data_IF_923724650114
#
_entry.id   IF_923724650114
#
_cell.length_a   1.000
_cell.length_b   1.000
_cell.length_c   1.000
_cell.angle_alpha   90.00
_cell.angle_beta   90.00
_cell.angle_gamma   90.00
#
_symmetry.space_group_name_H-M   'P 1'
#
loop_
_entity.id
_entity.type
_entity.pdbx_description
1 polymer ?
#
# COMPACT_ATOMS: atom_id res chain seq x y z
N UNK A 1 -9.96 -22.99 -14.88
CA UNK A 1 -10.43 -21.55 -14.19
C UNK A 1 -9.78 -20.46 -15.28
N UNK A 2 -10.88 -19.35 -15.48
CA UNK A 2 -10.60 -18.12 -16.15
C UNK A 2 -9.47 -17.42 -15.17
N UNK A 3 -8.43 -17.03 -15.89
CA UNK A 3 -7.49 -15.74 -15.89
C UNK A 3 -8.06 -14.58 -16.20
N UNK A 4 -8.94 -14.01 -15.22
CA UNK A 4 -9.75 -12.67 -15.30
C UNK A 4 -8.71 -11.49 -15.08
N UNK A 5 -8.10 -11.10 -15.88
CA UNK A 5 -7.54 -9.79 -15.59
C UNK A 5 -6.35 -9.74 -17.06
N UNK A 6 -6.27 -8.37 -18.02
CA UNK A 6 -5.40 -8.76 -18.74
C UNK A 6 -4.10 -8.45 -18.21
N UNK A 7 -3.40 -8.16 -17.51
CA UNK A 7 -2.30 -8.27 -16.65
C UNK A 7 -1.51 -9.76 -16.38
N UNK A 8 -2.43 -10.78 -16.13
CA UNK A 8 -2.45 -12.23 -15.78
C UNK A 8 -1.73 -12.83 -16.97
N UNK A 9 -1.93 -12.89 -18.23
CA UNK A 9 -1.57 -13.70 -19.47
C UNK A 9 0.01 -12.85 -19.57
N UNK A 10 0.21 -11.57 -19.71
CA UNK A 10 1.46 -10.99 -19.66
C UNK A 10 2.07 -11.23 -19.05
N UNK A 11 1.95 -11.43 -17.22
CA UNK A 11 3.03 -11.86 -16.40
C UNK A 11 3.30 -13.08 -16.46
N UNK A 12 2.34 -14.55 -17.02
CA UNK A 12 2.35 -15.71 -17.30
C UNK A 12 3.39 -15.73 -18.80
N UNK A 13 2.72 -15.11 -19.79
CA UNK A 13 3.46 -15.08 -20.96
C UNK A 13 5.36 -14.65 -21.08
N UNK A 14 5.61 -13.69 -20.14
CA UNK A 14 6.98 -13.11 -19.29
C UNK A 14 7.78 -14.14 -18.77
N UNK A 15 6.69 -14.93 -17.31
CA UNK A 15 7.21 -16.11 -17.11
C UNK A 15 7.22 -17.13 -17.92
N UNK A 16 6.59 -17.36 -18.73
CA UNK A 16 6.78 -18.53 -19.57
C UNK A 16 8.21 -18.64 -20.57
N UNK A 17 8.36 -17.29 -21.36
CA UNK A 17 9.20 -16.81 -22.04
C UNK A 17 10.63 -17.01 -21.02
N UNK A 18 10.64 -17.06 -20.48
CA UNK A 18 12.42 -16.71 -19.45
C UNK A 18 12.25 -17.44 -18.48
N UNK A 19 11.19 -18.28 -18.46
CA UNK A 19 11.35 -20.44 -17.44
C UNK A 19 12.47 -20.80 -18.73
N UNK A 20 13.76 -20.29 -19.58
CA UNK A 20 14.62 -21.15 -20.18
C UNK A 20 15.34 -21.24 -19.33
N UNK A 21 14.94 -23.06 -19.28
CA UNK A 21 15.60 -24.08 -18.25
C UNK A 21 17.51 -23.98 -18.18
N UNK A 22 18.19 -22.92 -19.46
CA UNK A 22 19.57 -22.77 -19.79
C UNK A 22 19.66 -21.80 -18.79
N UNK A 23 19.06 -20.86 -18.70
CA UNK A 23 19.22 -19.93 -17.78
C UNK A 23 19.20 -20.00 -15.97
N UNK A 24 20.13 -20.29 -15.31
CA UNK A 24 20.29 -20.82 -13.85
C UNK A 24 20.16 -19.49 -12.79
N UNK A 25 18.93 -18.72 -13.48
CA UNK A 25 19.21 -17.72 -12.27
C UNK A 25 18.19 -18.32 -11.25
N UNK A 26 18.92 -18.51 -9.72
CA UNK A 26 17.83 -18.90 -8.75
C UNK A 26 16.91 -17.58 -8.16
N UNK A 27 17.31 -16.36 -8.55
CA UNK A 27 16.00 -15.54 -8.37
C UNK A 27 15.89 -14.50 -9.58
N UNK A 28 14.58 -13.64 -9.01
CA UNK A 28 14.26 -12.83 -9.83
C UNK A 28 13.53 -11.56 -9.31
N UNK A 29 13.52 -10.04 -10.01
CA UNK A 29 12.51 -9.08 -9.25
C UNK A 29 11.35 -9.09 -10.09
N UNK A 30 10.17 -8.54 -9.66
CA UNK A 30 8.91 -8.30 -10.58
C UNK A 30 8.58 -6.77 -9.52
N UNK A 31 9.13 -6.00 -11.00
CA UNK A 31 8.46 -4.62 -10.08
C UNK A 31 7.04 -4.14 -11.24
N UNK A 32 6.26 -3.42 -10.43
CA UNK A 32 5.42 -2.76 -11.14
C UNK A 32 4.14 -1.55 -9.81
N UNK A 33 3.53 -1.45 -10.75
CA UNK A 33 2.42 -0.24 -9.65
C UNK A 33 1.64 -0.60 -8.69
N UNK A 34 1.23 -0.37 -7.62
CA UNK A 34 0.43 -1.25 -7.05
C UNK A 34 -0.99 -1.23 -7.72
N UNK A 35 -1.38 -2.90 -7.14
CA UNK A 35 -2.58 -2.93 -8.60
C UNK A 35 -2.62 -3.26 -9.59
N UNK A 36 -1.44 -3.84 -9.68
CA UNK A 36 -1.64 -4.89 -10.99
C UNK A 36 -1.28 -5.98 -10.68
N UNK A 37 -1.70 -6.60 -9.82
CA UNK A 37 -2.32 -8.35 -9.49
C UNK A 37 -0.93 -8.70 -9.46
N UNK A 38 0.39 -8.49 -8.87
CA UNK A 38 1.46 -9.32 -8.76
C UNK A 38 0.84 -10.02 -7.36
N UNK A 39 0.78 -9.54 -5.93
CA UNK A 39 0.66 -9.95 -5.13
C UNK A 39 -0.08 -10.93 -5.38
N UNK A 40 -1.84 -10.86 -5.70
CA UNK A 40 -2.57 -12.38 -6.03
C UNK A 40 -2.49 -13.32 -7.42
N UNK A 41 -1.38 -12.83 -8.29
CA UNK A 41 -1.34 -13.36 -9.35
C UNK A 41 -0.31 -14.17 -9.57
N UNK A 42 0.89 -13.73 -9.43
CA UNK A 42 2.01 -14.30 -8.94
C UNK A 42 2.28 -15.99 -7.96
N UNK A 43 1.28 -16.07 -6.50
CA UNK A 43 1.46 -17.43 -6.42
C UNK A 43 0.76 -18.32 -7.31
N UNK A 44 -0.27 -17.93 -7.87
CA UNK A 44 -0.81 -19.13 -8.56
C UNK A 44 -0.33 -18.88 -9.78
N UNK A 45 0.53 -18.43 -10.42
CA UNK A 45 1.42 -18.53 -11.59
C UNK A 45 2.45 -19.94 -10.97
N UNK A 46 3.18 -19.31 -9.87
CA UNK A 46 3.96 -20.47 -9.07
C UNK A 46 3.91 -21.82 -8.84
N UNK A 47 2.10 -21.60 -8.79
CA UNK A 47 1.07 -23.18 -8.55
C UNK A 47 1.04 -23.85 -9.69
N UNK A 48 0.90 -22.96 -11.14
CA UNK A 48 0.73 -23.41 -12.55
C UNK A 48 1.74 -23.90 -12.58
N UNK A 49 3.33 -23.43 -12.80
CA UNK A 49 4.35 -23.90 -12.61
C UNK A 49 5.05 -25.66 -12.15
N UNK A 50 4.10 -25.43 -10.89
CA UNK A 50 4.30 -27.04 -10.81
C UNK A 50 4.91 -26.52 -9.22
N UNK A 51 5.48 -25.44 -8.58
CA UNK A 51 5.53 -25.17 -7.13
C UNK A 51 4.51 -25.78 -6.04
N UNK A 52 5.42 -26.31 -5.27
CA UNK A 52 4.44 -26.92 -4.15
C UNK A 52 4.55 -26.58 -2.60
N UNK A 53 5.53 -25.87 -2.27
CA UNK A 53 5.99 -25.04 -1.39
C UNK A 53 6.63 -23.48 -1.09
N UNK A 54 5.40 -23.30 -1.40
CA UNK A 54 5.37 -21.24 -1.69
C UNK A 54 5.31 -21.15 -0.44
N UNK A 55 6.37 -20.10 0.10
CA UNK A 55 6.11 -19.06 1.35
C UNK A 55 5.78 -17.85 0.06
N UNK A 56 5.15 -16.63 0.32
CA UNK A 56 4.58 -15.83 0.01
C UNK A 56 4.27 -14.47 1.04
N UNK A 57 5.24 -13.78 1.57
CA UNK A 57 5.32 -12.79 2.82
C UNK A 57 4.83 -11.41 2.28
N UNK A 58 4.25 -11.13 3.52
CA UNK A 58 3.66 -10.22 3.71
C UNK A 58 3.83 -9.25 4.68
N UNK A 59 4.19 -7.96 4.92
CA UNK A 59 5.26 -6.87 5.86
C UNK A 59 3.61 -6.64 6.77
N UNK A 60 2.38 -7.12 6.69
CA UNK A 60 1.41 -7.23 7.61
C UNK A 60 0.73 -8.22 8.07
N UNK A 61 0.12 -8.20 8.71
CA UNK A 61 -0.68 -9.45 9.92
C UNK A 61 -2.17 -9.76 8.49
N UNK A 62 -2.34 -8.14 8.68
CA UNK A 62 -3.72 -8.07 7.90
C UNK A 62 -3.58 -8.47 6.64
N UNK A 63 -2.75 -7.92 5.38
CA UNK A 63 -2.40 -8.72 4.30
C UNK A 63 -1.83 -10.05 4.10
N UNK A 64 -1.41 -10.37 5.07
CA UNK A 64 -0.99 -11.73 5.19
C UNK A 64 -2.54 -12.76 5.01
N UNK A 65 -3.66 -12.20 5.74
CA UNK A 65 -4.61 -13.25 5.59
C UNK A 65 -5.43 -12.64 4.65
N UNK A 66 -5.71 -11.68 4.07
CA UNK A 66 -6.57 -11.24 3.04
C UNK A 66 -6.02 -11.59 1.62
N UNK A 67 -4.78 -11.47 1.54
CA UNK A 67 -4.26 -12.14 0.69
C UNK A 67 -4.33 -13.73 0.12
N UNK A 68 -4.49 -14.29 1.26
CA UNK A 68 -4.67 -15.96 1.63
C UNK A 68 -5.88 -16.10 1.33
N UNK A 69 -6.89 -15.36 1.85
CA UNK A 69 -8.71 -15.72 1.53
C UNK A 69 -8.66 -15.57 0.34
N UNK A 70 -8.14 -13.71 -0.46
CA UNK A 70 -8.21 -13.57 -2.08
C UNK A 70 -7.63 -14.31 -3.03
N UNK A 71 -6.49 -15.38 -2.91
CA UNK A 71 -6.05 -16.15 -3.51
C UNK A 71 -6.84 -17.91 -2.92
N UNK A 72 -7.40 -17.90 -2.00
CA UNK A 72 -7.98 -18.69 -1.91
C UNK A 72 -9.67 -18.81 -2.90
N UNK A 73 -10.08 -17.89 -2.81
CA UNK A 73 -11.61 -17.10 -3.52
C UNK A 73 -11.20 -17.69 -4.71
N UNK A 74 -10.33 -17.23 -5.54
CA UNK A 74 -10.13 -16.80 -7.18
C UNK A 74 -9.80 -17.99 -7.37
N UNK A 75 -9.11 -19.21 -6.54
CA UNK A 75 -8.62 -20.37 -7.26
C UNK A 75 -10.06 -21.59 -7.05
N UNK A 76 -10.56 -21.25 -5.98
CA UNK A 76 -12.14 -21.91 -5.83
C UNK A 76 -11.60 -22.98 -4.84
N UNK A 77 -11.10 -22.76 -3.89
CA UNK A 77 -10.35 -23.42 -2.93
C UNK A 77 -10.52 -22.75 -1.55
N UNK A 78 -10.84 -24.29 -0.40
CA UNK A 78 -11.42 -23.42 1.07
C UNK A 78 -9.75 -23.07 1.51
N UNK A 79 -9.94 -22.16 2.21
CA UNK A 79 -8.73 -21.63 2.76
C UNK A 79 -8.25 -22.47 4.12
N UNK A 80 -6.93 -23.14 4.06
CA UNK A 80 -6.65 -23.89 4.83
C UNK A 80 -6.01 -25.52 4.48
N UNK A 81 -6.31 -25.52 2.99
CA UNK A 81 -6.30 -26.82 2.33
C UNK A 81 -4.87 -26.04 1.53
N UNK A 82 -5.30 -26.40 -0.05
CA UNK A 82 -4.24 -25.94 -0.88
C UNK A 82 -3.11 -24.41 -0.68
N UNK A 83 -4.33 -23.82 -0.26
CA UNK A 83 -4.01 -22.03 0.38
C UNK A 83 -3.91 -21.62 1.70
N UNK A 84 -3.00 -21.34 2.29
CA UNK A 84 -3.29 -20.87 3.90
C UNK A 84 -2.58 -20.07 4.25
N UNK A 85 -2.75 -19.46 5.43
CA UNK A 85 -1.71 -18.28 5.76
C UNK A 85 -1.48 -18.80 7.54
N UNK A 86 -0.21 -17.77 7.57
CA UNK A 86 0.26 -18.02 8.91
C UNK A 86 0.91 -16.70 9.73
N UNK A 87 0.51 -16.62 10.60
CA UNK A 87 0.83 -14.78 11.35
C UNK A 87 0.84 -15.66 12.71
N UNK A 88 1.60 -14.75 13.38
CA UNK A 88 2.08 -14.61 15.12
C UNK A 88 1.21 -15.19 15.42
N UNK A 89 1.07 -16.29 16.40
CA UNK A 89 -0.07 -16.75 17.62
C UNK A 89 -1.40 -17.56 16.27
N UNK A 90 -1.01 -17.31 15.09
CA UNK A 90 -2.28 -18.18 14.35
C UNK A 90 -1.82 -18.75 12.65
N UNK A 91 -1.85 -20.11 12.30
CA UNK A 91 -1.72 -20.75 11.46
C UNK A 91 -3.31 -21.33 10.95
N UNK A 92 -3.35 -21.31 9.86
CA UNK A 92 -4.67 -21.55 8.78
C UNK A 92 -3.72 -22.81 7.60
N UNK A 93 -3.07 -23.18 7.79
CA UNK A 93 -2.51 -24.38 7.20
C UNK A 93 -1.65 -25.55 7.74
N UNK A 94 -1.71 -26.93 6.50
CA UNK A 94 -1.61 -27.64 6.86
C UNK A 94 -0.23 -27.96 6.31
N UNK A 95 0.08 -29.41 6.63
CA UNK A 95 1.92 -29.92 5.27
C UNK A 95 1.19 -29.83 4.65
N UNK A 96 0.11 -30.27 3.89
CA UNK A 96 -0.51 -30.57 2.35
C UNK A 96 -0.41 -29.33 1.60
N UNK A 97 -0.29 -27.79 2.45
CA UNK A 97 -0.75 -26.45 2.21
C UNK A 97 0.54 -26.04 1.06
N UNK A 98 0.10 -26.14 -0.08
CA UNK A 98 1.46 -25.85 -1.37
C UNK A 98 1.09 -24.35 -1.32
N UNK A 99 0.45 -23.39 -0.71
CA UNK A 99 0.99 -22.04 -0.65
C UNK A 99 1.13 -21.41 0.80
N UNK A 100 1.58 -20.95 1.29
CA UNK A 100 1.29 -20.28 2.31
C UNK A 100 1.77 -18.69 2.29
N UNK A 101 0.29 -18.30 2.60
CA UNK A 101 0.41 -16.72 2.96
C UNK A 101 1.70 -15.87 4.05
N UNK A 102 2.40 -15.49 4.60
CA UNK A 102 2.69 -15.32 6.13
C UNK A 102 3.57 -14.09 6.51
N UNK A 103 3.72 -13.63 7.28
CA UNK A 103 4.45 -12.35 7.56
C UNK A 103 5.75 -12.56 7.46
N UNK A 104 6.43 -11.29 6.81
CA UNK A 104 7.97 -11.53 7.03
C UNK A 104 8.67 -11.47 8.60
N UNK A 105 8.44 -11.46 10.02
CA UNK A 105 8.77 -12.01 10.59
C UNK A 105 8.51 -13.33 10.92
N UNK A 106 7.39 -14.03 10.68
CA UNK A 106 7.25 -15.93 10.58
C UNK A 106 8.45 -16.20 9.80
N UNK A 107 8.31 -16.12 8.40
CA UNK A 107 9.67 -16.38 7.66
C UNK A 107 10.70 -16.06 8.61
N UNK A 108 10.91 -15.17 8.90
CA UNK A 108 12.45 -15.10 9.62
C UNK A 108 12.56 -15.90 11.04
N UNK A 109 11.59 -16.26 12.23
CA UNK A 109 11.65 -16.88 12.95
C UNK A 109 11.50 -18.27 12.52
N UNK A 110 11.56 -18.99 11.40
CA UNK A 110 11.54 -20.20 10.55
C UNK A 110 12.89 -20.32 10.70
N UNK A 111 13.85 -19.20 10.00
CA UNK A 111 15.38 -19.54 9.90
C UNK A 111 15.78 -19.72 11.03
N UNK A 112 15.61 -19.96 12.20
CA UNK A 112 16.10 -20.17 13.47
C UNK A 112 16.05 -21.71 13.77
N UNK A 113 14.83 -22.62 13.48
CA UNK A 113 14.88 -23.72 12.95
C UNK A 113 15.39 -24.95 11.79
N UNK A 114 14.95 -24.10 10.63
CA UNK A 114 15.74 -24.64 9.29
C UNK A 114 16.53 -23.45 8.78
N UNK A 115 17.44 -23.48 8.74
CA UNK A 115 18.70 -22.61 8.12
C UNK A 115 18.67 -22.38 6.62
N UNK A 116 18.32 -23.82 6.01
CA UNK A 116 18.38 -23.88 4.68
C UNK A 116 17.10 -23.44 3.81
N UNK A 117 16.05 -23.48 4.57
CA UNK A 117 14.32 -23.22 4.44
C UNK A 117 14.20 -24.16 3.90
N UNK A 118 14.64 -25.47 3.92
CA UNK A 118 14.02 -26.65 3.23
C UNK A 118 12.75 -27.19 2.70
N UNK A 119 12.04 -26.49 3.99
CA UNK A 119 10.46 -26.19 4.05
C UNK A 119 9.67 -25.89 2.66
N UNK A 120 10.63 -24.99 2.01
CA UNK A 120 10.08 -24.02 0.71
C UNK A 120 11.03 -24.28 0.03
N UNK A 121 9.64 -24.29 -1.73
CA UNK A 121 10.64 -24.58 -3.28
C UNK A 121 10.76 -22.79 -3.34
N UNK A 122 10.50 -22.33 -3.21
CA UNK A 122 9.96 -20.83 -3.42
C UNK A 122 9.24 -19.42 -2.58
N UNK A 123 10.07 -18.73 -2.31
CA UNK A 123 9.56 -17.66 -1.78
C UNK A 123 9.30 -16.27 -2.27
N UNK A 124 8.14 -15.89 -1.66
CA UNK A 124 7.57 -14.44 -2.64
C UNK A 124 7.83 -13.83 -1.13
N UNK A 125 9.01 -12.66 -1.48
CA UNK A 125 8.98 -11.44 -0.65
C UNK A 125 8.09 -10.44 -1.83
N UNK A 126 7.32 -10.22 -0.39
CA UNK A 126 6.26 -8.90 -1.62
C UNK A 126 6.69 -7.23 -0.40
N UNK A 127 6.21 -6.82 -1.05
CA UNK A 127 6.30 -4.87 -1.11
C UNK A 127 7.48 -5.00 -0.04
N UNK A 128 8.88 -5.23 -0.76
CA UNK A 128 10.40 -5.16 -0.76
C UNK A 128 10.28 -3.87 -0.69
N UNK A 129 9.59 -2.89 -1.18
CA UNK A 129 9.44 -1.27 -0.99
C UNK A 129 9.43 -0.31 0.34
N UNK A 130 8.55 -1.50 1.11
CA UNK A 130 8.54 -0.80 2.22
C UNK A 130 10.08 -1.01 3.53
N UNK A 131 11.22 -1.81 2.88
CA UNK A 131 12.28 -1.70 3.17
C UNK A 131 12.42 -1.51 4.88
N UNK A 132 11.07 -2.59 5.76
CA UNK A 132 11.57 -3.03 6.79
C UNK A 132 12.89 -3.45 7.20
N UNK A 133 13.45 -3.51 8.72
CA UNK A 133 14.52 -4.52 8.93
C UNK A 133 14.18 -5.65 9.09
N UNK A 134 13.11 -6.33 9.01
CA UNK A 134 12.77 -7.63 8.68
C UNK A 134 13.31 -8.33 6.96
N UNK A 135 12.49 -7.08 6.50
CA UNK A 135 12.54 -7.54 4.55
C UNK A 135 14.41 -7.56 4.35
N UNK A 136 15.29 -6.27 4.84
CA UNK A 136 16.78 -5.79 4.80
C UNK A 136 17.49 -7.26 5.35
N UNK A 137 16.97 -7.36 5.97
CA UNK A 137 17.64 -8.90 6.67
C UNK A 137 17.47 -10.05 5.99
N UNK A 138 16.01 -10.47 5.75
CA UNK A 138 15.86 -11.61 4.52
C UNK A 138 16.41 -11.61 3.36
N UNK A 139 16.57 -10.66 2.64
CA UNK A 139 17.12 -10.12 1.56
C UNK A 139 18.56 -10.53 1.36
N UNK A 140 19.14 -10.31 2.56
CA UNK A 140 20.76 -10.33 3.11
C UNK A 140 20.81 -11.77 3.00
N UNK A 141 20.17 -12.44 3.81
CA UNK A 141 19.83 -14.27 4.05
C UNK A 141 19.93 -14.79 2.93
N UNK A 142 18.21 -14.45 2.09
CA UNK A 142 18.48 -15.17 1.00
C UNK A 142 19.70 -14.92 -0.08
N UNK A 143 20.28 -14.02 -0.19
CA UNK A 143 21.27 -14.09 -1.22
C UNK A 143 22.54 -14.81 -0.67
N UNK A 144 22.58 -15.05 0.61
CA UNK A 144 23.82 -15.98 1.19
C UNK A 144 23.27 -17.43 1.17
N UNK A 145 21.53 -17.68 1.08
CA UNK A 145 21.24 -19.06 0.86
C UNK A 145 21.40 -19.77 -0.42
N UNK A 146 20.96 -18.75 -1.61
CA UNK A 146 20.55 -19.15 -2.90
C UNK A 146 21.76 -20.18 -3.58
N UNK A 147 23.43 -19.77 -3.56
CA UNK A 147 24.32 -20.66 -3.80
C UNK A 147 24.24 -22.14 -3.39
N UNK A 148 23.65 -22.15 -2.12
CA UNK A 148 23.85 -23.65 -1.32
C UNK A 148 22.27 -24.34 -1.64
N UNK A 149 20.56 -23.54 -2.27
CA UNK A 149 19.89 -24.06 -2.62
C UNK A 149 19.64 -23.74 -4.35
N UNK A 150 20.24 -24.29 -4.62
CA UNK A 150 20.22 -23.76 -6.77
C UNK A 150 18.99 -24.42 -6.65
N UNK A 151 18.07 -25.21 -6.21
CA UNK A 151 16.44 -25.54 -6.48
C UNK A 151 15.40 -24.35 -6.04
N UNK A 152 15.67 -24.22 -4.99
CA UNK A 152 14.82 -22.34 -4.12
C UNK A 152 14.77 -21.35 -5.12
N UNK A 153 13.55 -20.91 -5.52
CA UNK A 153 13.05 -19.61 -6.24
C UNK A 153 12.76 -18.55 -5.53
N UNK A 154 13.46 -17.34 -5.52
CA UNK A 154 12.96 -16.00 -4.94
C UNK A 154 12.97 -15.25 -5.84
N UNK A 155 11.83 -14.75 -5.34
CA UNK A 155 10.46 -13.40 -6.54
C UNK A 155 10.61 -12.50 -5.41
N UNK A 156 11.18 -11.24 -5.77
CA UNK A 156 11.10 -9.64 -4.83
C UNK A 156 10.01 -9.00 -5.99
N UNK A 157 9.25 -8.46 -5.23
CA UNK A 157 8.16 -7.54 -5.55
C UNK A 157 8.17 -6.66 -5.15
N UNK A 158 8.25 -4.99 -5.60
CA UNK A 158 8.09 -3.90 -5.17
C UNK A 158 7.41 -3.08 -6.05
N UNK A 159 6.47 -2.14 -5.39
CA UNK A 159 5.99 -0.77 -5.70
C UNK A 159 6.63 0.21 -6.50
N UNK A 160 7.83 0.29 -6.44
CA UNK A 160 8.95 1.74 -7.01
C UNK A 160 9.93 1.06 -8.00
N UNK A 161 10.52 2.37 -8.43
CA UNK A 161 11.44 2.01 -9.69
C UNK A 161 13.03 1.49 -9.10
N UNK A 162 12.68 1.41 -8.06
CA UNK A 162 13.95 0.94 -7.02
C UNK A 162 14.71 -0.43 -7.69
N UNK A 163 14.51 -0.84 -8.90
CA UNK A 163 14.50 -1.99 -9.25
C UNK A 163 15.92 -2.78 -9.99
N UNK A 164 16.93 -1.95 -10.40
CA UNK A 164 18.09 -1.94 -10.39
C UNK A 164 19.10 -2.39 -9.00
N UNK A 165 18.56 -1.90 -7.91
CA UNK A 165 18.97 -2.04 -6.67
C UNK A 165 19.10 -3.62 -6.09
N UNK A 166 17.86 -3.66 -6.63
CA UNK A 166 17.14 -5.35 -6.37
C UNK A 166 17.97 -6.49 -6.85
N UNK A 167 18.54 -5.83 -8.54
CA UNK A 167 18.67 -6.65 -9.66
C UNK A 167 20.43 -6.96 -8.76
N UNK A 168 21.26 -5.65 -9.06
CA UNK A 168 22.31 -5.59 -8.61
C UNK A 168 22.75 -6.96 -7.23
N UNK A 169 21.93 -6.48 -6.19
CA UNK A 169 21.65 -7.10 -5.07
C UNK A 169 22.19 -8.53 -4.86
N UNK A 170 21.03 -9.05 -6.24
CA UNK A 170 21.21 -10.47 -6.78
C UNK A 170 22.02 -11.04 -8.12
N UNK A 171 22.81 -10.65 -7.90
CA UNK A 171 23.80 -10.69 -9.07
C UNK A 171 23.34 -10.51 -10.49
N UNK A 172 22.56 -9.20 -10.74
CA UNK A 172 22.04 -9.01 -12.33
C UNK A 172 20.90 -10.09 -12.67
N UNK A 173 20.16 -10.19 -10.88
CA UNK A 173 18.75 -11.13 -11.64
C UNK A 173 17.26 -10.30 -11.85
N UNK A 174 16.82 -11.12 -12.95
CA UNK A 174 16.26 -10.79 -14.33
C UNK A 174 14.87 -9.31 -13.17
N UNK A 175 14.45 -8.61 -14.10
CA UNK A 175 13.68 -7.78 -13.43
C UNK A 175 12.84 -7.88 -14.79
N UNK A 176 11.15 -8.00 -14.09
CA UNK A 176 10.10 -8.11 -15.13
C UNK A 176 9.03 -6.80 -14.77
N UNK A 177 8.86 -5.90 -15.40
CA UNK A 177 8.07 -5.04 -15.11
C UNK A 177 6.69 -5.11 -15.31
N UNK A 178 5.98 -4.74 -14.73
CA UNK A 178 4.09 -4.97 -15.12
C UNK A 178 3.55 -3.71 -14.61
N UNK A 179 3.13 -3.10 -15.92
CA UNK A 179 2.33 -2.30 -16.00
C UNK A 179 0.88 -2.51 -15.24
N UNK A 180 0.16 -1.81 -14.81
CA UNK A 180 -1.20 -2.15 -14.43
C UNK A 180 -1.85 -1.26 -15.44
N UNK A 181 -3.01 -0.88 -15.89
CA UNK A 181 -3.71 -0.44 -17.26
C UNK A 181 -4.77 0.39 -15.25
N UNK A 182 -4.21 1.60 -15.40
CA UNK A 182 -5.01 2.20 -14.09
C UNK A 182 -6.09 3.41 -15.05
N UNK A 183 -6.60 3.72 -14.50
CA UNK A 183 -7.53 5.22 -14.81
C UNK A 183 -6.82 5.98 -14.28
N UNK A 184 -6.76 7.28 -15.11
CA UNK A 184 -6.64 8.87 -15.05
C UNK A 184 -7.04 9.39 -13.39
N UNK A 185 -6.46 9.92 -12.31
CA UNK A 185 -6.37 10.01 -11.37
C UNK A 185 -6.28 11.74 -11.07
N UNK A 186 -7.59 12.31 -10.76
CA UNK A 186 -7.58 13.95 -10.91
C UNK A 186 -7.47 14.12 -9.35
N UNK A 187 -6.20 14.69 -9.03
CA UNK A 187 -5.45 15.04 -7.93
C UNK A 187 -6.07 16.50 -7.80
N UNK A 188 -6.95 16.96 -6.44
CA UNK A 188 -7.29 18.45 -5.91
C UNK A 188 -7.08 18.77 -4.90
N UNK A 189 -6.22 20.13 -4.44
CA UNK A 189 -5.76 20.40 -3.50
C UNK A 189 -7.07 21.23 -2.66
N UNK A 190 -7.41 20.90 -1.22
CA UNK A 190 -8.02 21.59 -0.77
C UNK A 190 -7.50 22.02 0.78
N UNK A 191 -6.16 22.69 1.18
CA UNK A 191 -5.45 22.79 2.07
C UNK A 191 -6.43 23.31 3.68
N UNK A 192 -6.50 22.75 4.91
CA UNK A 192 -7.06 22.99 5.61
C UNK A 192 -6.88 24.06 5.98
N UNK A 193 -5.66 24.84 6.19
CA UNK A 193 -5.45 26.45 6.23
C UNK A 193 -5.02 26.94 4.96
N UNK A 194 -6.47 28.31 4.86
CA UNK A 194 -6.54 29.05 3.62
C UNK A 194 -5.23 29.44 2.67
N UNK A 195 -4.23 30.08 4.18
CA UNK A 195 -2.90 30.34 3.93
C UNK A 195 -2.10 29.91 2.63
N UNK A 196 -2.37 28.73 2.93
CA UNK A 196 -1.39 27.45 2.28
C UNK A 196 -1.85 27.39 0.70
N UNK A 197 -2.95 28.35 0.34
CA UNK A 197 -4.12 28.10 -1.08
C UNK A 197 -3.00 29.13 -1.82
N UNK A 198 -2.28 27.88 -3.36
CA UNK A 198 -1.70 28.71 -4.19
C UNK A 198 -2.85 29.26 -5.00
N UNK A 199 -3.23 30.77 -4.90
CA UNK A 199 -3.84 32.04 -5.80
C UNK A 199 -2.95 31.71 -7.64
N UNK A 200 -4.03 31.52 -8.31
CA UNK A 200 -3.66 31.11 -9.43
C UNK A 200 -2.79 32.17 -10.28
N UNK A 201 -2.49 33.64 -9.90
CA UNK A 201 -2.21 34.81 -10.26
C UNK A 201 -0.61 34.97 -9.92
N UNK A 202 -0.14 34.22 -8.72
CA UNK A 202 1.26 33.80 -8.25
C UNK A 202 1.97 32.97 -9.59
N UNK A 203 2.11 32.73 -10.26
CA UNK A 203 3.09 31.40 -11.34
C UNK A 203 3.52 32.56 -11.79
N UNK A 204 3.36 34.06 -11.96
CA UNK A 204 4.07 34.77 -12.97
C UNK A 204 5.35 35.74 -12.34
N UNK A 205 5.49 36.02 -11.37
CA UNK A 205 6.09 36.44 -10.29
C UNK A 205 7.21 35.83 -9.60
N UNK A 206 8.16 35.08 -10.11
CA UNK A 206 9.22 34.32 -9.27
C UNK A 206 10.59 34.77 -10.15
N UNK A 207 10.30 36.12 -9.99
CA UNK A 207 12.48 36.82 -10.45
C UNK A 207 12.86 37.91 -9.90
N UNK A 208 12.51 38.03 -8.44
CA UNK A 208 13.12 39.21 -7.77
C UNK A 208 13.42 38.54 -5.96
N UNK A 209 14.78 37.74 -5.69
CA UNK A 209 15.01 37.82 -4.64
C UNK A 209 14.83 38.95 -3.38
N UNK A 210 14.93 40.33 -3.70
CA UNK A 210 15.00 41.41 -2.81
C UNK A 210 13.71 41.88 -2.29
N UNK A 211 12.76 41.59 -2.91
CA UNK A 211 11.29 41.77 -2.12
C UNK A 211 10.30 41.08 -0.59
N UNK A 212 10.84 40.27 -0.84
CA UNK A 212 10.69 39.24 0.83
C UNK A 212 11.12 39.81 2.09
N UNK A 213 11.46 41.10 2.18
CA UNK A 213 11.54 41.44 3.58
C UNK A 213 10.90 42.75 3.72
N UNK A 214 9.91 43.18 3.14
CA UNK A 214 9.23 44.45 3.39
C UNK A 214 7.53 44.15 3.30
N UNK A 215 6.93 42.86 3.03
CA UNK A 215 5.62 42.57 3.34
C UNK A 215 4.79 42.16 5.09
N UNK A 216 5.87 42.63 6.25
CA UNK A 216 5.23 42.45 7.33
C UNK A 216 4.45 43.96 7.37
N UNK A 217 3.29 43.95 7.96
CA UNK A 217 1.96 44.83 8.25
C UNK A 217 1.08 45.57 7.22
N UNK A 218 0.09 44.87 6.38
CA UNK A 218 -1.09 45.37 6.61
C UNK A 218 -2.10 44.53 7.02
N UNK A 219 -2.96 44.87 8.01
CA UNK A 219 -4.15 44.27 8.58
C UNK A 219 -5.27 43.76 7.37
N UNK A 220 -4.61 41.98 7.03
CA UNK A 220 -5.81 42.04 6.29
C UNK A 220 -7.50 41.76 6.92
N UNK A 221 -8.43 42.07 6.11
CA UNK A 221 -10.23 42.39 6.47
C UNK A 221 -10.20 40.68 6.11
N UNK A 222 -10.40 39.58 7.32
CA UNK A 222 -10.41 38.43 6.97
C UNK A 222 -11.58 38.17 6.64
N UNK A 223 -12.00 37.85 5.69
CA UNK A 223 -13.26 36.85 5.40
C UNK A 223 -13.68 36.05 5.91
N UNK A 224 -14.86 35.55 6.21
CA UNK A 224 -15.31 34.68 7.04
C UNK A 224 -14.59 33.17 6.46
N UNK A 225 -13.92 33.15 5.15
CA UNK A 225 -13.74 31.70 4.49
C UNK A 225 -12.02 31.57 4.99
N UNK A 226 -11.20 32.82 5.71
CA UNK A 226 -10.12 32.27 5.72
C UNK A 226 -9.31 31.67 7.24
N UNK A 227 -11.04 30.92 7.99
CA UNK A 227 -10.34 30.10 9.29
C UNK A 227 -10.46 29.11 9.03
N UNK A 228 -8.56 29.16 9.59
CA UNK A 228 -8.23 27.54 10.09
C UNK A 228 -9.08 26.15 9.87
N UNK A 229 -8.91 25.37 8.97
CA UNK A 229 -10.20 24.42 9.29
C UNK A 229 -9.84 23.20 9.97
N UNK A 230 -10.21 22.47 11.01
CA UNK A 230 -9.94 21.43 11.72
C UNK A 230 -9.97 19.62 10.55
N UNK A 231 -9.43 19.27 10.82
CA UNK A 231 -9.15 17.77 9.60
C UNK A 231 -10.37 17.16 9.60
N UNK A 232 -10.72 17.45 11.11
CA UNK A 232 -12.49 16.52 11.22
C UNK A 232 -13.19 17.31 10.12
N UNK A 233 -13.76 18.38 10.17
CA UNK A 233 -14.82 19.59 9.59
C UNK A 233 -13.79 19.82 7.93
N UNK A 234 -12.74 19.42 7.72
CA UNK A 234 -12.06 19.44 6.37
C UNK A 234 -12.20 18.40 5.59
N UNK A 235 -12.37 17.25 6.39
CA UNK A 235 -12.79 15.87 5.92
C UNK A 235 -14.51 15.63 5.31
N UNK A 236 -14.90 16.23 6.43
CA UNK A 236 -17.06 16.28 6.17
C UNK A 236 -16.86 17.29 5.20
N UNK A 237 -16.28 18.38 4.41
CA UNK A 237 -16.13 19.47 3.41
C UNK A 237 -15.87 18.22 2.41
N UNK A 238 -14.88 17.48 2.28
CA UNK A 238 -14.34 16.47 1.12
C UNK A 238 -15.22 15.49 0.64
N UNK A 239 -15.91 14.93 1.93
CA UNK A 239 -16.80 14.17 1.16
C UNK A 239 -17.94 14.46 0.93
N UNK A 240 -18.56 15.61 0.88
CA UNK A 240 -19.58 16.61 0.44
C UNK A 240 -18.85 16.93 -0.97
N UNK A 241 -18.30 17.08 -1.32
CA UNK A 241 -17.78 17.57 -1.91
C UNK A 241 -17.83 16.48 -3.31
N UNK A 242 -17.10 15.27 -3.00
CA UNK A 242 -17.40 13.96 -3.28
C UNK A 242 -18.69 13.20 -3.52
N UNK A 243 -19.51 13.40 -2.75
CA UNK A 243 -20.98 13.12 -3.00
C UNK A 243 -21.67 13.90 -4.12
N UNK A 244 -21.45 14.57 -4.58
CA UNK A 244 -22.04 15.46 -5.69
C UNK A 244 -21.23 14.79 -6.99
N UNK A 245 -20.12 14.27 -7.14
CA UNK A 245 -19.38 13.13 -8.17
C UNK A 245 -20.57 12.22 -8.12
N UNK A 246 -20.17 11.18 -9.20
CA UNK A 246 -20.84 10.22 -9.52
C UNK A 246 -20.72 9.07 -8.76
N UNK A 247 -21.44 8.10 -8.49
CA UNK A 247 -21.51 6.70 -7.58
C UNK A 247 -20.02 6.60 -7.49
N UNK A 248 -19.62 6.18 -6.30
CA UNK A 248 -18.60 5.35 -5.80
C UNK A 248 -18.07 5.28 -4.64
N UNK A 249 -17.11 3.91 -4.47
CA UNK A 249 -17.00 4.54 -3.06
C UNK A 249 -15.36 5.41 -2.69
N UNK A 250 -15.44 6.33 -1.07
CA UNK A 250 -14.42 6.72 -0.75
C UNK A 250 -13.80 6.17 0.42
N UNK A 251 -12.04 6.13 0.00
CA UNK A 251 -11.20 6.01 0.90
C UNK A 251 -11.13 7.17 1.90
N UNK A 252 -10.43 7.25 2.96
CA UNK A 252 -10.15 8.08 4.00
C UNK A 252 -9.45 8.05 4.52
N UNK A 253 -7.93 8.61 4.49
CA UNK A 253 -6.57 8.36 5.30
C UNK A 253 -6.75 8.16 6.28
N UNK A 254 -6.00 8.02 7.91
CA UNK A 254 -6.52 9.03 9.19
C UNK A 254 -4.87 8.35 9.86
N UNK A 255 -4.37 8.96 10.65
CA UNK A 255 -3.41 8.57 11.10
C UNK A 255 -3.42 7.77 12.90
N UNK A 256 -4.73 7.32 13.01
CA UNK A 256 -5.30 6.30 13.90
C UNK A 256 -6.75 5.96 14.60
N UNK A 257 -6.47 5.06 15.45
CA UNK A 257 -8.16 4.88 15.64
C UNK A 257 -8.89 5.41 16.26
N UNK A 258 -8.63 6.66 17.21
CA UNK A 258 -9.21 7.65 17.27
C UNK A 258 -9.49 9.12 16.34
N UNK A 259 -8.93 9.02 15.18
CA UNK A 259 -8.81 10.11 14.32
C UNK A 259 -10.44 9.37 13.50
N UNK A 260 -10.39 7.89 13.50
CA UNK A 260 -11.01 6.98 12.51
C UNK A 260 -12.46 6.81 13.37
N UNK A 261 -12.72 7.23 14.51
CA UNK A 261 -13.28 7.38 15.42
C UNK A 261 -14.39 8.36 15.69
N UNK A 262 -13.82 9.83 16.06
CA UNK A 262 -13.94 11.36 16.10
C UNK A 262 -14.66 11.24 14.72
N UNK A 263 -13.81 11.15 13.36
CA UNK A 263 -14.39 11.17 11.68
C UNK A 263 -15.55 10.62 11.74
N UNK A 264 -15.92 9.10 11.85
CA UNK A 264 -16.82 8.40 11.71
C UNK A 264 -18.20 9.07 12.54
N UNK A 265 -17.65 9.54 13.96
CA UNK A 265 -19.33 10.27 14.56
C UNK A 265 -19.67 11.70 13.53
N UNK A 266 -18.23 12.30 13.25
CA UNK A 266 -19.03 13.86 12.57
C UNK A 266 -19.36 12.49 11.07
N UNK A 267 -19.30 12.21 10.14
CA UNK A 267 -19.96 11.83 9.13
C UNK A 267 -21.23 11.11 9.46
N UNK A 268 -21.42 10.05 10.72
CA UNK A 268 -22.81 9.89 11.21
C UNK A 268 -24.00 11.04 10.87
N UNK A 269 -23.06 12.37 11.73
CA UNK A 269 -24.43 13.67 11.76
C UNK A 269 -24.75 14.06 10.24
N UNK A 270 -23.85 13.81 9.16
CA UNK A 270 -23.70 14.42 8.03
C UNK A 270 -25.25 13.81 7.45
N UNK A 271 -25.82 12.64 8.01
CA UNK A 271 -26.93 12.11 7.48
C UNK A 271 -27.03 11.50 6.14
N UNK A 272 -26.10 10.87 5.38
CA UNK A 272 -25.59 10.79 4.11
C UNK A 272 -26.51 9.86 3.82
N UNK A 273 -27.42 9.81 2.46
CA UNK A 273 -27.98 8.88 2.36
C UNK A 273 -27.62 8.06 1.14
N UNK A 274 -27.94 6.50 1.57
CA UNK A 274 -27.48 5.36 1.16
C UNK A 274 -26.27 5.02 1.22
N UNK A 275 -25.55 5.43 2.39
CA UNK A 275 -24.21 5.68 2.68
C UNK A 275 -23.50 4.93 3.57
N UNK A 276 -22.78 4.23 3.71
CA UNK A 276 -22.18 3.47 4.90
C UNK A 276 -20.59 3.52 5.28
N UNK A 277 -20.86 3.74 6.29
CA UNK A 277 -19.18 4.04 7.15
C UNK A 277 -18.66 3.29 7.99
N UNK A 278 -17.41 2.75 7.26
CA UNK A 278 -16.46 1.78 7.91
C UNK A 278 -15.45 1.61 8.06
N UNK A 279 -14.66 1.89 9.57
CA UNK A 279 -13.35 1.72 9.71
C UNK A 279 -12.40 0.31 9.46
N UNK A 280 -11.41 0.69 9.07
CA UNK A 280 -10.71 -0.14 8.59
C UNK A 280 -9.00 -0.14 9.14
N UNK A 281 -8.62 -0.59 10.44
CA UNK A 281 -7.40 -0.56 10.65
C UNK A 281 -7.21 -1.82 11.58
N UNK A 282 -5.82 -2.13 12.29
CA UNK A 282 -5.38 -3.35 12.31
C UNK A 282 -5.79 -4.25 13.70
N UNK A 283 -6.66 -3.38 14.52
CA UNK A 283 -7.36 -3.92 15.72
C UNK A 283 -8.50 -4.23 16.06
N UNK A 284 -9.08 -4.46 14.24
CA UNK A 284 -11.00 -4.77 14.65
C UNK A 284 -10.47 -6.01 14.10
N UNK A 285 -11.85 -6.65 14.70
CA UNK A 285 -11.76 -8.21 14.53
C UNK A 285 -11.45 -8.67 13.18
N UNK A 286 -11.69 -9.43 12.92
CA UNK A 286 -11.12 -10.37 11.43
C UNK A 286 -12.76 -10.11 10.49
N UNK A 287 -13.83 -10.03 11.61
CA UNK A 287 -15.18 -10.25 10.65
C UNK A 287 -15.19 -8.56 10.16
N UNK A 288 -15.17 -7.56 11.07
CA UNK A 288 -15.35 -6.19 10.73
C UNK A 288 -14.44 -5.80 9.81
N UNK A 289 -13.06 -6.34 9.58
CA UNK A 289 -12.22 -6.03 8.67
C UNK A 289 -13.21 -6.60 7.31
N UNK A 290 -13.36 -8.06 7.33
CA UNK A 290 -14.01 -8.40 5.96
C UNK A 290 -15.08 -7.74 5.05
N UNK A 291 -16.12 -6.93 6.33
CA UNK A 291 -17.18 -5.98 5.28
C UNK A 291 -16.80 -5.32 4.53
N UNK A 292 -15.40 -4.54 4.42
CA UNK A 292 -14.83 -3.37 3.29
C UNK A 292 -14.86 -4.24 2.03
N UNK A 293 -14.63 -5.71 2.55
CA UNK A 293 -14.96 -6.48 0.79
C UNK A 293 -15.70 -7.26 0.68
N UNK A 294 -16.86 -7.32 1.21
CA UNK A 294 -18.12 -7.46 0.92
C UNK A 294 -18.93 -6.60 -0.46
N UNK A 295 -19.63 -7.30 -1.09
CA UNK A 295 -20.71 -6.67 -2.01
C UNK A 295 -21.53 -5.69 -1.10
N UNK A 296 -21.93 -4.34 -1.63
CA UNK A 296 -22.73 -3.52 -1.20
C UNK A 296 -23.33 -2.88 -2.21
N UNK A 297 -24.66 -1.94 -1.95
CA UNK A 297 -25.48 -1.40 -3.44
C UNK A 297 -25.42 0.17 -2.84
N UNK A 298 -25.13 0.85 -1.96
CA UNK A 298 -25.18 2.15 -1.66
C UNK A 298 -23.57 2.46 -1.60
N UNK A 299 -23.14 3.82 -2.07
CA UNK A 299 -21.80 4.35 -1.62
C UNK A 299 -21.25 3.67 -0.21
N UNK A 300 -19.96 3.74 -0.09
CA UNK A 300 -19.25 3.39 1.32
C UNK A 300 -18.07 4.06 1.18
N UNK A 301 -17.85 4.83 2.85
CA UNK A 301 -16.94 6.03 3.34
C UNK A 301 -16.16 4.45 4.15
N UNK A 302 -14.87 4.38 3.75
CA UNK A 302 -13.76 3.46 4.28
C UNK A 302 -12.90 4.57 4.74
N UNK A 303 -12.54 4.55 6.62
CA UNK A 303 -11.97 5.33 7.29
C UNK A 303 -10.38 4.29 7.42
N UNK A 304 -9.68 4.68 6.85
CA UNK A 304 -8.26 3.68 7.34
C UNK A 304 -7.30 4.46 7.52
N UNK A 305 -6.15 3.41 8.06
CA UNK A 305 -4.87 3.86 8.61
C UNK A 305 -4.10 3.25 7.23
N UNK A 306 -2.73 4.03 7.36
CA UNK A 306 -1.96 3.16 6.46
C UNK A 306 -1.72 1.67 5.79
N UNK A 307 -2.61 1.28 6.87
CA UNK A 307 -2.94 -0.52 6.07
C UNK A 307 -3.77 -0.46 4.87
N UNK A 308 -4.54 0.61 4.59
CA UNK A 308 -5.42 0.64 2.70
C UNK A 308 -3.71 1.21 1.88
N UNK A 309 -3.02 1.65 2.08
CA UNK A 309 -1.91 2.62 1.18
C UNK A 309 -1.08 1.60 0.58
N UNK A 310 -0.65 0.54 1.20
CA UNK A 310 -0.23 -0.93 0.28
C UNK A 310 -0.42 -2.23 0.56
N UNK A 311 -0.73 -2.16 1.83
CA UNK A 311 -1.20 -4.04 2.16
C UNK A 311 -2.30 -4.12 1.63
N UNK A 312 -3.22 -3.44 1.51
CA UNK A 312 -4.60 -3.59 1.56
C UNK A 312 -5.42 -3.29 0.14
N UNK A 313 -5.79 -3.77 -0.61
CA UNK A 313 -6.83 -3.45 -2.16
C UNK A 313 -8.21 -3.77 -1.53
N UNK A 314 -8.75 -2.40 -1.15
CA UNK A 314 -10.40 -2.05 -0.95
C UNK A 314 -10.61 -2.37 -2.37
N UNK A 315 -12.21 -2.79 -2.21
CA UNK A 315 -12.53 -2.92 -3.86
C UNK A 315 -13.37 -1.93 -4.03
N UNK A 316 -13.83 -0.85 -5.01
CA UNK A 316 -14.99 -0.10 -5.23
C UNK A 316 -14.65 1.43 -5.59
N UNK A 317 -13.04 1.47 -4.29
CA UNK A 317 -12.61 2.93 -4.35
C UNK A 317 -12.64 3.20 -5.65
N UNK A 318 -13.49 4.75 -5.72
CA UNK A 318 -12.92 5.78 -6.83
C UNK A 318 -12.47 7.08 -5.84
N UNK A 319 -12.83 7.09 -5.15
CA UNK A 319 -12.55 8.33 -4.59
C UNK A 319 -11.90 8.15 -3.25
N UNK A 320 -10.47 9.25 -3.26
CA UNK A 320 -9.53 9.28 -1.78
C UNK A 320 -9.33 10.53 -1.23
N UNK A 321 -9.61 10.40 -0.20
CA UNK A 321 -8.94 11.80 0.42
C UNK A 321 -8.18 11.39 1.76
N UNK A 322 -6.80 12.50 1.14
CA UNK A 322 -5.58 12.04 1.77
C UNK A 322 -5.58 13.63 2.84
N UNK A 323 -5.37 13.21 4.13
CA UNK A 323 -4.68 14.37 4.93
C UNK A 323 -3.65 15.02 5.16
N UNK A 324 -2.71 14.02 4.41
CA UNK A 324 -1.36 14.05 4.32
C UNK A 324 -0.43 13.81 5.86
N UNK A 325 -1.13 12.82 6.67
CA UNK A 325 -1.00 12.47 7.99
C UNK A 325 -0.54 10.80 7.74
N UNK A 326 0.36 10.54 8.78
CA UNK A 326 0.66 9.15 8.67
C UNK A 326 0.85 8.91 10.12
N UNK A 327 0.47 7.73 11.16
CA UNK A 327 1.46 7.01 11.70
C UNK A 327 2.65 6.03 11.53
N UNK A 328 4.09 6.82 12.07
CA UNK A 328 5.73 6.43 11.14
C UNK A 328 5.76 6.08 12.91
N UNK A 329 6.23 4.76 12.16
CA UNK A 329 7.42 4.02 13.33
C UNK A 329 8.64 4.65 13.20
N UNK A 330 8.87 5.13 14.25
CA UNK A 330 10.33 5.71 14.67
C UNK A 330 10.91 4.60 15.47
N UNK A 331 12.61 3.98 15.39
CA UNK A 331 13.44 3.81 16.46
C UNK A 331 13.94 4.89 16.85
N UNK A 332 14.20 5.44 18.33
CA UNK A 332 14.98 6.14 19.33
C UNK A 332 16.42 4.97 19.27
N UNK A 333 17.57 5.40 18.94
CA UNK A 333 18.71 4.68 19.06
C UNK A 333 18.93 5.33 20.33
N UNK A 334 18.49 6.61 20.88
CA UNK A 334 19.16 6.96 22.25
C UNK A 334 18.57 6.64 23.83
N UNK A 335 17.03 5.98 23.39
CA UNK A 335 16.28 5.70 24.27
C UNK A 335 16.03 4.61 24.19
N UNK A 336 16.19 3.40 22.83
CA UNK A 336 15.94 2.20 22.57
C UNK A 336 14.20 1.98 22.83
N UNK A 337 13.90 2.86 22.48
CA UNK A 337 11.92 2.74 22.07
C UNK A 337 11.71 2.81 20.65
N UNK A 338 10.48 2.63 20.73
CA UNK A 338 9.83 2.54 19.47
C UNK A 338 8.87 3.12 19.77
N UNK A 339 8.71 4.78 19.23
CA UNK A 339 7.78 5.46 18.82
C UNK A 339 7.11 5.54 17.95
N UNK A 340 5.19 6.16 17.74
CA UNK A 340 4.39 6.10 16.64
C UNK A 340 4.13 7.27 16.27
N UNK A 341 4.84 8.28 15.99
CA UNK A 341 4.50 9.99 16.29
C UNK A 341 4.02 10.34 14.72
N UNK A 342 2.37 10.36 15.14
CA UNK A 342 2.07 11.32 13.85
C UNK A 342 3.16 12.21 13.14
N UNK A 343 3.02 11.82 11.56
CA UNK A 343 3.94 13.21 10.99
C UNK A 343 3.23 13.50 9.86
N UNK A 344 3.97 13.85 8.99
CA UNK A 344 3.84 14.33 7.56
C UNK A 344 3.77 13.11 6.36
N UNK A 345 3.07 12.72 5.39
CA UNK A 345 3.59 11.84 4.66
C UNK A 345 4.66 11.84 3.77
N UNK A 346 5.49 10.75 3.22
CA UNK A 346 6.32 11.30 1.78
C UNK A 346 5.47 11.64 0.82
N UNK A 347 6.05 12.30 -0.63
CA UNK A 347 5.42 12.35 -1.64
C UNK A 347 4.96 10.83 -2.10
N UNK A 348 6.12 9.49 -2.05
CA UNK A 348 5.52 8.61 -2.50
C UNK A 348 4.75 8.28 -1.64
N UNK A 349 4.54 7.93 -0.75
CA UNK A 349 2.73 7.64 0.41
C UNK A 349 2.09 8.67 -0.30
N UNK A 350 1.62 9.53 -0.38
CA UNK A 350 0.97 10.41 -0.98
C UNK A 350 0.04 10.23 -2.63
N UNK A 351 1.07 9.84 -3.22
CA UNK A 351 0.94 9.15 -5.01
C UNK A 351 0.82 7.76 -4.79
N UNK A 352 0.56 6.81 -3.64
CA UNK A 352 0.34 5.69 -3.57
C UNK A 352 -1.25 5.73 -3.01
N UNK A 353 -1.58 6.96 -1.68
CA UNK A 353 -2.56 6.93 -1.48
C UNK A 353 -3.30 7.47 -2.46
N UNK A 354 -2.85 8.63 -3.45
CA UNK A 354 -3.80 8.89 -4.82
C UNK A 354 -3.90 7.42 -5.73
N UNK A 355 -3.30 6.94 -6.34
CA UNK A 355 -3.23 5.73 -6.77
C UNK A 355 -4.25 4.62 -6.05
N UNK A 356 -4.97 4.39 -5.18
CA UNK A 356 -6.33 3.68 -4.88
C UNK A 356 -7.27 3.99 -5.65
N UNK A 357 -7.79 5.23 -6.14
CA UNK A 357 -8.94 5.44 -7.06
C UNK A 357 -8.57 4.79 -8.30
N UNK A 358 -7.90 4.87 -8.97
CA UNK A 358 -8.06 4.78 -10.63
C UNK A 358 -7.34 3.26 -11.03
N UNK A 359 -8.43 2.41 -10.09
CA UNK A 359 -8.27 1.16 -10.40
C UNK A 359 -9.26 0.71 -11.61
N UNK A 360 -10.48 1.19 -10.79
CA UNK A 360 -11.40 0.52 -11.62
C UNK A 360 -12.39 1.80 -12.62
N UNK A 361 -12.47 2.79 -12.72
CA UNK A 361 -12.84 4.02 -13.10
C UNK A 361 -11.88 5.33 -13.00
N UNK A 362 -11.59 5.82 -13.47
CA UNK A 362 -11.21 7.31 -13.58
C UNK A 362 -11.67 7.89 -11.95
N UNK A 363 -10.67 8.17 -11.39
CA UNK A 363 -10.98 8.49 -9.72
C UNK A 363 -10.29 10.20 -9.61
N UNK A 364 -10.92 10.51 -8.53
CA UNK A 364 -10.36 11.84 -7.94
C UNK A 364 -10.10 11.24 -6.30
N UNK A 365 -8.44 12.24 -5.89
CA UNK A 365 -7.90 12.23 -4.86
C UNK A 365 -7.86 13.97 -4.52
N UNK A 366 -8.48 13.88 -3.19
CA UNK A 366 -8.90 15.42 -2.37
C UNK A 366 -7.62 15.20 -1.49
N UNK A 367 -6.91 16.26 -1.13
CA UNK A 367 -5.38 16.66 -0.77
C UNK A 367 -5.46 17.76 0.57
N UNK A 368 -5.82 17.03 1.65
CA UNK A 368 -6.52 18.41 2.87
C UNK A 368 -4.89 19.25 2.88
N UNK A 369 -4.62 19.35 2.16
CA UNK A 369 -3.15 19.97 2.14
C UNK A 369 -2.09 20.55 0.82
N UNK A 370 -1.59 21.46 0.60
CA UNK A 370 -0.73 22.39 -0.08
C UNK A 370 0.32 21.86 -0.36
N UNK A 371 0.08 22.08 -2.52
CA UNK A 371 1.02 21.16 -3.44
C UNK A 371 2.50 21.85 -2.27
N UNK A 372 3.23 22.65 -1.90
CA UNK A 372 4.06 23.32 -1.74
C UNK A 372 4.60 22.24 -0.03
N UNK A 373 3.50 21.87 0.48
CA UNK A 373 3.75 21.26 1.72
C UNK A 373 4.85 20.04 1.24
N UNK A 374 4.04 19.49 0.25
CA UNK A 374 5.01 18.11 -0.23
C UNK A 374 6.60 18.30 -0.66
N UNK A 375 7.10 19.64 -1.09
CA UNK A 375 8.51 20.04 -1.90
C UNK A 375 9.37 19.92 -0.44
N UNK A 376 9.00 20.46 0.79
CA UNK A 376 9.77 20.50 2.12
C UNK A 376 10.12 19.04 2.37
N UNK A 377 9.34 18.35 2.39
CA UNK A 377 10.05 16.99 2.68
C UNK A 377 10.73 16.05 1.70
N UNK A 378 10.89 16.41 0.41
CA UNK A 378 11.96 16.17 -0.22
C UNK A 378 13.45 16.51 0.77
N UNK A 379 13.40 17.62 0.60
CA UNK A 379 14.54 17.67 1.45
C UNK A 379 15.15 17.25 2.76
N UNK A 380 14.67 16.59 3.45
CA UNK A 380 15.06 15.59 4.51
C UNK A 380 15.38 14.25 4.11
N UNK A 381 16.79 14.13 3.79
CA UNK A 381 17.21 12.37 4.07
C UNK A 381 16.36 11.65 4.91
N UNK A 382 16.63 10.30 4.79
CA UNK A 382 16.43 9.37 6.17
C UNK A 382 18.22 10.03 6.78
N UNK A 383 17.59 10.44 8.19
CA UNK A 383 18.79 10.36 8.86
C UNK A 383 19.04 8.95 9.15
N UNK A 384 20.18 8.31 8.98
CA UNK A 384 21.06 6.96 9.08
C UNK A 384 20.85 6.32 10.50
#
# INVERSE_FOLDING_TARGET
GVLAGATAPRLAANAAERADPSTHHPGGGVAGETGSGKTTQLPKICLALGRRQIAHTQPRRIAARSVAERVAEEMGVELGEQVGYQVRFTRRATSDTALTVMTDGVLLAEISHDRDLCAHDTIIIDEAHERSLNIDFLLGYLKQLLPRRPDLKVIITSATIDTARFSAHFDDAPVIEVSGRTYPVEVRYRPLDPSEQIRPDDEDDIDDEDELLHRSSAPSLTSPDDEVVDQVTGICRAVQELCREESGDILVFLAGEQEIRETAEALADLNLSNTEILPLFARLSAAEQHRVFTPHTGRRIVLATNVAETSLTVPGIRYVIDPGTARISRYSVRTKVQRLPIEPVSQASANQRAGRCGRVAPGICLRLFSPTSLSWWRARPPRA
#
